data_IF_137139021256
#
_entry.id   IF_137139021256
#
_cell.length_a   1.000
_cell.length_b   1.000
_cell.length_c   1.000
_cell.angle_alpha   90.00
_cell.angle_beta   90.00
_cell.angle_gamma   90.00
#
_symmetry.space_group_name_H-M   'P 1'
#
loop_
_entity.id
_entity.type
_entity.pdbx_description
1 polymer ?
#
# COMPACT_ATOMS: atom_id res chain seq x y z
N UNK A 1 1.46 7.41 0.25
CA UNK A 1 2.73 7.20 -0.05
C UNK A 1 2.80 5.48 -0.61
N UNK A 2 3.74 5.32 -1.41
CA UNK A 2 4.18 4.02 -2.08
C UNK A 2 4.83 2.96 -1.45
N UNK A 3 4.91 2.48 -0.77
CA UNK A 3 5.03 1.54 -0.02
C UNK A 3 5.63 -0.09 -0.45
N UNK A 4 6.80 -0.65 -0.65
CA UNK A 4 7.31 -1.42 -1.61
C UNK A 4 8.39 -1.77 -0.64
N UNK A 5 8.45 -3.78 -1.07
CA UNK A 5 9.43 -4.68 -0.22
C UNK A 5 10.71 -4.17 0.30
N UNK A 6 11.77 -3.46 -1.36
CA UNK A 6 12.85 -3.33 -0.83
C UNK A 6 12.45 -1.52 -1.67
N UNK A 7 13.07 -0.39 -1.49
CA UNK A 7 12.68 1.29 -1.85
C UNK A 7 14.06 1.25 -2.56
N UNK A 8 15.39 0.29 -2.32
CA UNK A 8 16.48 0.89 -2.98
C UNK A 8 16.27 -0.06 -4.30
N UNK A 9 15.07 -1.43 -4.62
CA UNK A 9 15.40 -2.28 -5.85
C UNK A 9 14.55 -1.34 -7.47
N UNK A 10 15.68 -1.79 -7.93
CA UNK A 10 15.73 -0.81 -9.52
C UNK A 10 14.98 -1.30 -10.59
N UNK A 11 14.48 -3.06 -10.53
CA UNK A 11 14.22 -3.96 -11.82
C UNK A 11 15.09 -5.11 -11.62
N UNK A 12 14.48 -6.09 -12.57
CA UNK A 12 15.47 -7.25 -12.67
C UNK A 12 16.58 -7.56 -13.06
N UNK A 13 17.76 -8.16 -11.93
CA UNK A 13 19.42 -8.26 -12.31
C UNK A 13 19.01 -8.65 -13.39
N UNK A 14 20.41 -8.69 -14.12
CA UNK A 14 20.85 -9.57 -15.25
C UNK A 14 20.35 -11.33 -15.18
N UNK A 15 20.50 -12.01 -13.87
CA UNK A 15 20.55 -13.03 -13.39
C UNK A 15 18.73 -13.60 -13.40
N UNK A 16 17.89 -12.55 -12.94
CA UNK A 16 16.43 -12.56 -12.58
C UNK A 16 16.15 -13.11 -14.15
N UNK A 17 16.87 -12.23 -15.48
CA UNK A 17 16.23 -12.68 -16.99
C UNK A 17 16.57 -13.93 -17.49
N UNK A 18 17.71 -14.06 -16.81
CA UNK A 18 17.75 -15.35 -17.74
C UNK A 18 17.19 -16.70 -17.62
N UNK A 19 16.84 -16.55 -19.08
CA UNK A 19 15.45 -18.31 -19.28
C UNK A 19 14.50 -17.15 -19.67
N UNK A 20 14.27 -15.78 -19.43
CA UNK A 20 12.96 -15.00 -19.41
C UNK A 20 12.61 -14.60 -21.02
N UNK A 21 11.44 -14.84 -21.82
CA UNK A 21 11.80 -14.21 -23.18
C UNK A 21 11.29 -12.40 -22.91
N UNK A 22 11.78 -12.02 -23.99
CA UNK A 22 11.62 -10.04 -23.40
C UNK A 22 10.39 -9.23 -23.09
N UNK A 23 9.37 -10.64 -23.44
CA UNK A 23 7.57 -10.26 -22.82
C UNK A 23 7.64 -10.48 -21.67
N UNK A 24 8.03 -11.63 -20.82
CA UNK A 24 7.89 -12.56 -19.54
C UNK A 24 8.61 -11.36 -18.67
N UNK A 25 10.00 -10.87 -19.21
CA UNK A 25 11.02 -10.00 -18.68
C UNK A 25 10.49 -8.71 -18.45
N UNK A 26 9.21 -8.32 -19.28
CA UNK A 26 9.01 -6.90 -19.27
C UNK A 26 7.72 -6.82 -18.53
N UNK A 27 6.91 -7.67 -18.41
CA UNK A 27 5.65 -7.97 -17.54
C UNK A 27 6.70 -8.26 -15.71
N UNK A 28 7.36 -9.02 -15.73
CA UNK A 28 8.06 -9.20 -14.71
C UNK A 28 8.68 -8.06 -14.03
N UNK A 29 9.27 -7.16 -14.63
CA UNK A 29 9.75 -5.79 -14.05
C UNK A 29 8.91 -4.96 -13.79
N UNK A 30 7.51 -5.22 -14.85
CA UNK A 30 6.31 -4.06 -14.77
C UNK A 30 5.77 -4.62 -13.17
N UNK A 31 5.42 -6.10 -13.19
CA UNK A 31 4.61 -6.49 -11.74
C UNK A 31 6.14 -6.04 -10.41
N UNK A 32 6.92 -5.87 -10.36
CA UNK A 32 8.36 -5.50 -9.82
C UNK A 32 8.39 -4.35 -9.16
N UNK A 33 8.25 -3.15 -10.12
CA UNK A 33 8.06 -2.16 -10.18
C UNK A 33 6.44 -1.50 -9.73
N UNK A 34 5.49 -2.10 -9.84
CA UNK A 34 4.26 -1.94 -8.62
C UNK A 34 4.85 -1.15 -7.21
N UNK A 35 4.10 0.03 -7.51
CA UNK A 35 3.89 1.10 -6.19
C UNK A 35 2.82 0.99 -5.50
N UNK A 36 2.66 0.02 -4.95
CA UNK A 36 1.48 0.04 -4.31
C UNK A 36 1.22 0.75 -3.12
N UNK A 37 0.32 1.14 -2.65
CA UNK A 37 -0.23 2.84 -2.12
C UNK A 37 0.08 2.31 -0.45
N UNK A 38 0.34 3.07 0.35
CA UNK A 38 -0.23 2.98 1.48
C UNK A 38 -0.76 4.41 2.59
N UNK A 39 -1.98 4.68 2.78
CA UNK A 39 -2.46 6.11 3.14
C UNK A 39 -1.65 6.58 4.86
N UNK A 40 -1.10 7.20 4.67
CA UNK A 40 -0.72 7.86 6.13
C UNK A 40 -1.06 9.17 6.28
N UNK A 41 -1.28 9.40 7.94
CA UNK A 41 -2.11 10.68 8.36
C UNK A 41 -1.35 11.06 9.63
N UNK A 42 -0.37 12.24 9.51
CA UNK A 42 -0.20 12.86 10.75
C UNK A 42 -1.08 12.95 11.96
N UNK A 43 -1.01 12.75 12.81
CA UNK A 43 -1.86 12.73 14.17
C UNK A 43 -1.49 13.47 15.23
N UNK A 44 0.08 14.08 15.14
CA UNK A 44 0.97 14.46 15.87
C UNK A 44 1.83 15.40 15.37
N UNK A 45 2.56 16.24 16.14
CA UNK A 45 3.58 17.40 15.17
C UNK A 45 5.05 16.44 14.98
N UNK A 46 4.90 15.64 15.96
CA UNK A 46 5.70 14.68 15.48
C UNK A 46 6.01 13.74 14.45
N UNK A 47 4.62 13.17 14.43
CA UNK A 47 4.48 12.39 13.21
C UNK A 47 4.51 13.57 12.13
N UNK A 48 4.02 14.86 11.80
CA UNK A 48 4.02 15.61 10.38
C UNK A 48 5.62 15.94 10.04
N UNK A 49 6.66 15.56 10.94
CA UNK A 49 7.99 15.87 11.19
C UNK A 49 8.65 14.27 10.66
N UNK A 50 8.12 13.26 11.23
CA UNK A 50 8.48 12.18 10.37
C UNK A 50 7.99 11.87 8.86
N UNK A 51 6.47 12.28 8.68
CA UNK A 51 5.96 12.25 7.44
C UNK A 51 7.08 12.86 6.22
N UNK A 52 7.31 14.19 6.64
CA UNK A 52 8.52 15.03 5.91
C UNK A 52 9.60 14.06 5.98
N UNK A 53 10.16 13.50 6.87
CA UNK A 53 11.46 12.75 6.85
C UNK A 53 10.85 11.24 5.91
N UNK A 54 10.36 10.66 5.52
CA UNK A 54 9.69 9.42 5.14
C UNK A 54 9.35 9.96 3.41
N UNK A 55 9.05 10.85 3.30
CA UNK A 55 9.00 12.26 1.92
C UNK A 55 10.30 12.55 1.42
N UNK A 56 11.30 12.55 2.27
CA UNK A 56 12.61 13.17 1.80
C UNK A 56 13.13 11.88 1.73
N UNK A 57 13.65 10.81 2.49
CA UNK A 57 13.85 9.54 1.94
C UNK A 57 13.46 8.73 0.40
N UNK A 58 12.29 9.08 0.61
CA UNK A 58 11.73 8.86 -0.39
C UNK A 58 11.78 9.24 -1.97
N UNK A 59 12.41 10.44 -1.76
CA UNK A 59 12.57 11.30 -3.04
C UNK A 59 14.32 10.99 -3.25
N UNK A 60 14.90 11.28 -2.31
CA UNK A 60 16.37 11.11 -2.53
C UNK A 60 16.93 9.30 -2.19
N UNK A 61 16.82 8.39 -1.56
CA UNK A 61 16.95 7.13 -1.44
C UNK A 61 16.10 6.20 -2.14
N UNK A 62 14.75 6.15 -2.28
CA UNK A 62 13.64 5.38 -3.12
C UNK A 62 13.29 5.71 -4.05
N UNK A 63 14.15 6.64 -5.08
CA UNK A 63 12.96 7.40 -6.52
C UNK A 63 13.83 6.32 -7.34
N UNK A 64 12.28 5.60 -7.79
CA UNK A 64 12.42 4.84 -9.15
C UNK A 64 10.96 4.91 -9.85
N UNK A 65 11.18 5.97 -11.02
CA UNK A 65 9.82 6.42 -11.09
C UNK A 65 9.04 7.06 -10.91
N UNK A 66 9.33 6.69 -9.18
CA UNK A 66 8.53 7.52 -7.96
C UNK A 66 8.74 7.43 -6.65
N UNK A 67 8.66 8.43 -5.96
CA UNK A 67 9.17 7.83 -4.66
C UNK A 67 8.66 6.77 -3.98
N UNK A 68 9.50 6.18 -3.17
CA UNK A 68 9.01 5.11 -2.97
C UNK A 68 9.91 4.64 -1.49
N UNK A 69 9.43 4.36 -0.12
CA UNK A 69 9.45 3.64 0.69
C UNK A 69 9.06 2.19 1.18
N UNK A 70 9.89 1.59 2.17
CA UNK A 70 9.74 0.21 2.34
C UNK A 70 9.69 0.03 4.25
N UNK A 71 9.04 -0.96 4.83
CA UNK A 71 8.89 -1.58 6.19
C UNK A 71 9.56 -0.81 6.99
N UNK A 72 11.07 -0.95 6.76
CA UNK A 72 12.09 -0.62 7.62
C UNK A 72 12.25 0.68 7.77
N UNK A 73 12.04 1.54 6.73
CA UNK A 73 12.19 2.94 7.08
C UNK A 73 10.35 3.65 7.61
N UNK A 74 9.65 2.73 7.14
CA UNK A 74 8.41 2.99 7.83
C UNK A 74 8.37 3.28 9.02
N UNK A 75 9.16 1.61 9.77
CA UNK A 75 9.32 1.51 10.77
C UNK A 75 9.93 2.70 11.91
N UNK A 76 10.86 2.82 10.93
CA UNK A 76 11.43 4.39 12.06
C UNK A 76 11.08 5.62 12.13
N UNK A 77 10.62 6.04 11.40
CA UNK A 77 9.60 7.08 11.44
C UNK A 77 7.66 6.80 11.64
N UNK A 78 7.38 5.99 11.96
CA UNK A 78 5.77 6.04 12.65
C UNK A 78 5.40 6.40 13.66
N UNK A 79 5.61 7.14 14.49
CA UNK A 79 5.88 7.72 15.62
C UNK A 79 4.87 8.80 15.14
N UNK A 80 3.67 8.98 15.94
CA UNK A 80 2.44 10.04 15.59
C UNK A 80 1.97 10.06 14.12
N UNK A 81 2.09 9.15 13.73
CA UNK A 81 1.36 8.71 12.58
C UNK A 81 0.23 7.93 12.29
N UNK A 82 -0.60 7.61 12.02
CA UNK A 82 -1.99 6.73 11.70
C UNK A 82 -1.80 6.06 10.16
N UNK A 83 -1.81 5.03 9.65
CA UNK A 83 -2.01 4.14 8.72
C UNK A 83 -3.37 3.84 8.29
N UNK A 84 -3.42 3.68 6.94
CA UNK A 84 -5.01 2.77 6.28
C UNK A 84 -4.26 1.89 5.60
N UNK A 85 -4.79 0.79 5.12
CA UNK A 85 -4.52 -0.48 4.28
C UNK A 85 -5.31 0.26 2.53
N UNK A 86 -5.80 1.34 2.90
CA UNK A 86 -5.77 2.27 1.73
C UNK A 86 -6.98 1.40 0.94
N UNK A 87 -6.51 1.31 -0.77
CA UNK A 87 -7.21 1.20 -1.82
C UNK A 87 -6.83 -0.12 -2.34
N UNK A 88 -7.71 -0.40 -3.22
CA UNK A 88 -7.24 -2.00 -4.60
C UNK A 88 -6.11 -1.60 -5.10
N UNK A 89 -5.32 -0.50 -4.84
CA UNK A 89 -3.98 -0.49 -5.59
C UNK A 89 -2.92 -0.86 -4.53
N UNK A 90 -3.42 -0.87 -2.97
CA UNK A 90 -2.52 -1.42 -2.05
C UNK A 90 -1.49 -2.88 -2.19
N UNK A 91 -0.47 -2.69 -1.38
CA UNK A 91 0.06 -3.95 -1.22
C UNK A 91 -1.30 -5.65 -0.98
N UNK A 92 -2.10 -5.57 0.25
CA UNK A 92 -2.46 -5.99 0.12
C UNK A 92 -4.00 -6.42 -0.42
N UNK A 93 -4.45 -5.22 -1.21
CA UNK A 93 -5.59 -6.07 -2.74
C UNK A 93 -4.73 -6.19 -3.94
N UNK A 94 -3.40 -6.37 -3.86
CA UNK A 94 -2.58 -7.03 -4.42
C UNK A 94 -2.22 -8.23 -4.24
N UNK A 95 -1.99 -8.62 -2.99
CA UNK A 95 -1.71 -9.90 -2.60
C UNK A 95 -3.19 -10.48 -2.97
N UNK A 96 -4.33 -10.11 -2.31
CA UNK A 96 -5.42 -10.65 -3.23
C UNK A 96 -5.84 -10.79 -4.07
N UNK A 97 -5.85 -9.94 -5.22
CA UNK A 97 -5.76 -10.47 -6.49
C UNK A 97 -4.46 -11.18 -7.21
N UNK A 98 -3.49 -11.83 -6.72
CA UNK A 98 -2.97 -12.51 -7.02
C UNK A 98 -2.83 -13.99 -6.40
N UNK A 99 -3.97 -13.82 -5.06
CA UNK A 99 -4.48 -15.09 -4.60
C UNK A 99 -3.41 -15.89 -3.88
N UNK A 100 -1.98 -14.82 -3.60
CA UNK A 100 -1.37 -14.59 -2.11
C UNK A 100 -1.74 -14.70 -0.65
N UNK A 101 -2.74 -15.05 -0.06
CA UNK A 101 -3.26 -14.67 1.04
C UNK A 101 -2.57 -14.68 2.43
N UNK A 102 -1.41 -15.58 1.91
CA UNK A 102 -0.24 -15.98 3.12
C UNK A 102 0.13 -14.14 3.27
N UNK A 103 0.82 -14.16 2.37
CA UNK A 103 1.66 -12.12 1.52
C UNK A 103 0.73 -11.67 2.19
N UNK A 104 -0.53 -11.30 2.56
CA UNK A 104 -1.64 -10.86 2.65
C UNK A 104 -1.86 -10.37 3.83
N UNK A 105 -1.89 -11.34 4.40
CA UNK A 105 -1.81 -11.58 6.31
C UNK A 105 -0.03 -11.06 6.49
N UNK A 106 0.92 -11.97 5.78
CA UNK A 106 2.47 -11.33 6.08
C UNK A 106 2.30 -10.10 5.79
N UNK A 107 1.69 -9.15 5.48
CA UNK A 107 2.03 -7.60 5.28
C UNK A 107 1.05 -7.05 6.73
N UNK A 108 -0.02 -7.49 6.68
CA UNK A 108 -0.83 -7.23 7.15
C UNK A 108 0.13 -7.02 8.69
N UNK A 109 0.35 -8.45 9.32
CA UNK A 109 0.90 -8.39 10.68
C UNK A 109 2.06 -7.18 10.75
N UNK A 110 3.30 -7.12 9.48
CA UNK A 110 4.43 -6.26 9.79
C UNK A 110 3.72 -4.83 9.97
N UNK A 111 3.13 -4.33 9.24
CA UNK A 111 2.28 -3.14 9.44
C UNK A 111 1.33 -3.03 10.84
N UNK A 112 0.48 -3.79 11.39
CA UNK A 112 0.20 -4.10 12.45
C UNK A 112 1.33 -3.87 13.96
N UNK A 113 2.25 -4.54 13.35
CA UNK A 113 3.61 -4.65 14.33
C UNK A 113 3.93 -3.06 14.60
N UNK A 114 4.18 -2.51 13.38
CA UNK A 114 4.69 -1.30 13.50
C UNK A 114 3.42 -0.08 13.71
N UNK A 115 2.50 -0.37 13.55
CA UNK A 115 1.52 1.14 14.15
C UNK A 115 0.86 0.81 15.53
N UNK A 116 0.47 -1.01 15.17
CA UNK A 116 -0.67 -1.13 16.79
C UNK A 116 -2.13 -1.07 16.35
N UNK A 117 -3.51 -1.62 17.18
CA UNK A 117 -4.31 -1.47 16.96
C UNK A 117 -5.37 0.41 16.91
N UNK A 118 -4.44 1.01 17.79
CA UNK A 118 -4.83 2.54 17.88
C UNK A 118 -4.50 3.15 16.79
N UNK A 119 -3.49 2.63 15.83
CA UNK A 119 -2.76 3.58 14.92
C UNK A 119 -2.72 2.99 13.39
N UNK A 120 -4.15 1.64 13.64
CA UNK A 120 -3.85 1.00 12.14
C UNK A 120 -5.27 0.82 12.25
N UNK A 121 -5.90 1.20 10.86
CA UNK A 121 -7.64 1.27 10.68
C UNK A 121 -7.54 0.28 9.24
N UNK A 122 -8.11 -0.45 9.05
CA UNK A 122 -8.75 -1.39 7.72
C UNK A 122 -9.96 0.00 7.22
N UNK A 123 -9.65 -0.09 5.66
CA UNK A 123 -10.27 0.53 4.62
C UNK A 123 -10.97 -0.02 4.18
N UNK A 124 -12.20 -0.32 3.97
CA UNK A 124 -12.79 -1.08 3.30
C UNK A 124 -13.61 0.51 2.15
N UNK A 125 -14.11 0.27 0.69
CA UNK A 125 -14.83 0.60 -0.03
C UNK A 125 -16.06 0.55 -0.15
N UNK A 126 -17.15 0.97 -0.58
CA UNK A 126 -18.25 0.96 -0.74
C UNK A 126 -18.52 1.06 -2.28
N UNK A 127 -17.38 0.22 -2.98
CA UNK A 127 -17.74 0.66 -4.09
C UNK A 127 -18.24 -0.23 -4.98
N UNK A 128 -19.04 -0.44 -6.07
CA UNK A 128 -19.81 -1.29 -6.86
C UNK A 128 -19.22 -2.19 -7.55
N UNK A 129 -18.03 -2.98 -7.64
CA UNK A 129 -17.07 -3.50 -8.23
C UNK A 129 -17.34 -4.92 -7.78
N UNK A 130 -16.87 -5.74 -8.67
CA UNK A 130 -16.90 -7.22 -7.42
C UNK A 130 -15.94 -7.46 -7.37
N UNK A 131 -14.51 -7.28 -7.95
CA UNK A 131 -13.28 -7.48 -7.00
C UNK A 131 -13.19 -6.88 -6.13
N UNK A 132 -13.51 -5.70 -5.86
CA UNK A 132 -14.03 -4.32 -4.11
C UNK A 132 -14.57 -5.43 -3.20
N UNK A 133 -16.23 -5.43 -3.88
CA UNK A 133 -16.85 -6.15 -2.95
C UNK A 133 -16.45 -8.11 -1.99
N UNK A 134 -15.59 -8.20 -3.18
CA UNK A 134 -15.26 -9.41 -2.63
C UNK A 134 -13.97 -9.64 -1.44
N UNK A 135 -13.02 -8.06 -1.94
CA UNK A 135 -11.79 -7.79 -1.60
C UNK A 135 -12.56 -7.13 0.52
N UNK A 136 -13.60 -6.69 0.26
CA UNK A 136 -14.05 -6.52 1.09
C UNK A 136 -14.56 -7.11 2.14
N UNK A 137 -15.20 -8.34 1.37
CA UNK A 137 -15.88 -9.89 2.38
C UNK A 137 -14.30 -10.69 2.73
N UNK A 138 -12.98 -10.86 2.23
CA UNK A 138 -12.07 -11.40 2.96
C UNK A 138 -11.62 -10.59 3.96
N UNK A 139 -11.31 -8.83 3.95
CA UNK A 139 -10.79 -8.17 4.89
C UNK A 139 -12.21 -8.48 5.87
N UNK A 140 -13.11 -8.55 6.00
CA UNK A 140 -14.14 -8.76 6.82
C UNK A 140 -13.91 -10.33 7.49
N UNK A 141 -13.96 -11.08 7.11
CA UNK A 141 -13.58 -12.59 7.47
C UNK A 141 -12.15 -12.41 8.43
N UNK A 142 -10.89 -11.95 7.64
CA UNK A 142 -9.62 -12.28 8.55
C UNK A 142 -9.91 -10.84 9.80
N UNK A 143 -10.76 -10.48 9.69
CA UNK A 143 -10.79 -9.30 10.76
C UNK A 143 -11.84 -9.55 12.07
N UNK A 144 -12.84 -10.74 11.55
CA UNK A 144 -13.24 -10.82 12.78
C UNK A 144 -12.76 -12.16 13.07
N UNK A 145 -11.80 -12.76 12.74
CA UNK A 145 -11.36 -14.22 13.10
C UNK A 145 -9.76 -14.18 13.79
N UNK A 146 -8.94 -13.34 13.81
CA UNK A 146 -7.57 -13.48 13.61
C UNK A 146 -7.08 -11.73 14.62
N UNK A 147 -8.12 -10.82 14.20
CA UNK A 147 -7.05 -8.90 14.29
C UNK A 147 -8.49 -8.54 15.07
N UNK A 148 -9.21 -9.33 16.41
CA UNK A 148 -9.66 -8.82 17.23
C UNK A 148 -9.34 -7.17 17.88
N UNK A 149 -10.08 -6.08 17.80
CA UNK A 149 -8.96 -4.76 18.71
C UNK A 149 -8.59 -3.63 17.31
N UNK A 150 -8.66 -3.91 16.10
CA UNK A 150 -8.43 -3.50 14.80
C UNK A 150 -9.69 -2.82 14.37
N UNK A 151 -9.64 -1.36 14.14
CA UNK A 151 -11.29 -1.17 13.72
C UNK A 151 -11.41 -0.71 12.17
N UNK A 152 -11.73 -1.02 11.45
CA UNK A 152 -12.84 -0.48 10.18
C UNK A 152 -13.05 0.73 9.62
N UNK A 153 -12.55 1.13 8.98
CA UNK A 153 -13.09 2.69 8.41
C UNK A 153 -13.84 2.26 7.28
N UNK A 154 -14.94 3.65 6.68
CA UNK A 154 -15.17 3.42 5.02
C UNK A 154 -14.60 4.59 4.47
N UNK A 155 -14.35 4.82 3.19
CA UNK A 155 -13.97 5.39 2.56
C UNK A 155 -14.64 5.50 0.82
N UNK A 156 -14.54 6.94 0.43
CA UNK A 156 -14.60 6.52 -0.97
C UNK A 156 -13.89 6.59 -1.56
N UNK A 157 -12.33 6.94 -1.70
CA UNK A 157 -11.54 7.01 -2.32
C UNK A 157 -11.66 7.77 -3.29
N UNK A 158 -12.12 8.94 -3.03
CA UNK A 158 -12.27 10.52 -4.09
C UNK A 158 -11.34 10.59 -4.50
N UNK A 159 -11.63 10.99 -5.49
CA UNK A 159 -10.32 11.53 -6.76
C UNK A 159 -10.86 12.70 -7.43
N UNK A 160 -12.28 13.19 -7.31
CA UNK A 160 -12.51 14.31 -7.84
C UNK A 160 -13.77 14.91 -6.85
N UNK A 161 -14.39 16.32 -6.86
CA UNK A 161 -15.40 16.53 -6.20
C UNK A 161 -16.47 16.45 -6.39
N UNK A 162 -16.88 16.52 -7.93
CA UNK A 162 -18.20 16.47 -9.26
C UNK A 162 -17.82 15.36 -10.28
N UNK A 163 -19.16 14.75 -10.75
CA UNK A 163 -19.22 14.12 -11.49
C UNK A 163 -18.19 14.89 -13.33
N UNK A 164 -18.73 15.74 -13.38
CA UNK A 164 -18.04 16.45 -14.46
C UNK A 164 -16.93 17.11 -14.25
N UNK A 165 -16.16 16.16 -13.68
CA UNK A 165 -14.67 17.03 -12.76
C UNK A 165 -13.84 15.70 -14.00
N UNK A 166 -14.75 14.59 -13.87
CA UNK A 166 -13.62 12.76 -14.34
C UNK A 166 -12.94 13.63 -15.26
N UNK A 167 -13.29 14.21 -16.94
CA UNK A 167 -12.50 14.55 -17.91
C UNK A 167 -11.30 15.44 -17.57
N UNK A 168 -11.26 16.18 -16.48
CA UNK A 168 -9.93 17.17 -15.82
C UNK A 168 -8.96 15.84 -15.04
N UNK A 169 -9.81 15.01 -14.29
CA UNK A 169 -9.10 13.99 -13.54
C UNK A 169 -8.18 13.10 -14.81
N UNK A 170 -8.33 12.86 -16.07
CA UNK A 170 -7.67 12.19 -16.61
C UNK A 170 -7.16 12.65 -17.66
N UNK A 171 -6.62 14.01 -17.37
CA UNK A 171 -5.63 15.05 -17.76
C UNK A 171 -4.26 14.36 -17.06
#
# INVERSE_FOLDING_TARGET
>A
MYCVEDRFRQGLTEEEREGLTATEAREANKQRLRSPHLLLLAETDEGLQNLYRLNYYAATQGFYGKPRIDLKLLAKYSKGLIATTTCVISNMARYFQNKEIDKMTGFFNDIAGIFGPDNLFIEMHPHDLDMQLEYNQVLIEMFRKEYEGFKCILANDVHYVRKEHNDTHNF
#
